data_IF_195708759463
#
_entry.id   IF_195708759463
#
_cell.length_a   1.000
_cell.length_b   1.000
_cell.length_c   1.000
_cell.angle_alpha   90.00
_cell.angle_beta   90.00
_cell.angle_gamma   90.00
#
_symmetry.space_group_name_H-M   'P 1'
#
loop_
_entity.id
_entity.type
_entity.pdbx_description
1 polymer ?
#
# COMPACT_ATOMS: atom_id res chain seq x y z
N UNK A 1 -7.81 12.59 8.41
CA UNK A 1 -8.66 11.68 9.17
C UNK A 1 -7.78 10.99 10.43
N UNK A 2 -8.19 11.41 11.29
CA UNK A 2 -7.74 10.31 12.41
C UNK A 2 -8.38 9.06 12.48
N UNK A 3 -7.87 8.10 11.54
CA UNK A 3 -8.51 6.81 11.00
C UNK A 3 -7.31 5.57 11.09
N UNK A 4 -7.22 4.27 11.37
CA UNK A 4 -6.25 3.13 11.17
C UNK A 4 -6.80 3.24 9.88
N UNK A 5 -5.24 2.91 9.35
CA UNK A 5 -5.77 2.41 8.10
C UNK A 5 -5.61 0.98 7.39
N UNK A 6 -5.78 0.40 8.45
CA UNK A 6 -6.52 -0.99 8.29
C UNK A 6 -7.74 -1.00 8.22
N UNK A 7 -8.58 -0.40 8.33
CA UNK A 7 -9.88 0.20 8.64
C UNK A 7 -10.32 1.59 8.12
N UNK A 8 -9.85 1.93 6.69
CA UNK A 8 -10.08 3.12 6.88
C UNK A 8 -11.56 3.80 6.66
N UNK A 9 -12.36 2.93 6.48
CA UNK A 9 -13.98 3.11 5.95
C UNK A 9 -14.02 3.96 4.40
N UNK A 10 -14.99 4.23 4.38
CA UNK A 10 -15.62 4.41 2.88
C UNK A 10 -14.38 5.51 2.60
N UNK A 11 -14.13 6.19 1.22
CA UNK A 11 -13.17 6.93 0.86
C UNK A 11 -13.92 7.94 0.47
N UNK A 12 -14.04 9.63 1.01
CA UNK A 12 -14.04 10.33 0.43
C UNK A 12 -13.83 10.69 -0.80
N UNK A 13 -13.17 10.42 -1.82
CA UNK A 13 -12.77 10.57 -2.94
C UNK A 13 -11.50 9.34 -3.08
N UNK A 14 -11.46 8.88 -4.66
CA UNK A 14 -9.78 8.09 -4.95
C UNK A 14 -8.85 8.93 -5.50
N UNK A 15 -7.74 8.20 -5.00
CA UNK A 15 -6.28 8.72 -5.49
C UNK A 15 -5.47 8.07 -6.26
N UNK A 16 -4.81 8.89 -7.16
CA UNK A 16 -3.96 8.48 -7.87
C UNK A 16 -2.47 8.10 -7.81
N UNK A 17 -2.28 8.39 -6.07
CA UNK A 17 -0.89 7.97 -5.65
C UNK A 17 -1.33 7.72 -3.93
N UNK A 18 -1.03 6.64 -3.49
CA UNK A 18 -0.72 6.27 -2.16
C UNK A 18 0.88 6.07 -2.13
N UNK A 19 1.25 6.66 -0.30
CA UNK A 19 2.60 6.55 0.14
C UNK A 19 1.82 5.89 1.71
N UNK A 20 2.70 4.93 1.79
CA UNK A 20 2.54 3.99 2.64
C UNK A 20 3.60 2.97 3.48
N UNK A 21 3.94 4.24 4.52
CA UNK A 21 4.99 3.74 5.40
C UNK A 21 4.16 3.72 6.89
N UNK A 22 4.17 1.84 6.46
CA UNK A 22 3.81 1.47 8.14
C UNK A 22 4.98 1.11 9.04
N UNK A 23 4.22 1.23 10.18
CA UNK A 23 5.55 0.31 11.63
C UNK A 23 6.21 -0.67 11.13
N UNK A 24 7.35 -0.45 10.88
CA UNK A 24 8.09 -1.84 10.16
C UNK A 24 7.61 -3.29 11.08
N UNK A 25 7.68 -4.16 10.25
CA UNK A 25 7.42 -5.55 11.07
C UNK A 25 6.43 -5.95 11.90
N UNK A 26 5.14 -5.22 11.73
CA UNK A 26 4.23 -5.38 12.37
C UNK A 26 3.17 -5.94 10.83
N UNK A 27 3.82 -6.54 9.95
CA UNK A 27 2.89 -6.84 8.58
C UNK A 27 1.33 -5.77 8.59
N UNK A 28 1.65 -4.67 8.89
CA UNK A 28 0.46 -3.32 8.90
C UNK A 28 -0.04 -2.95 7.37
N UNK A 29 1.11 -3.26 6.50
CA UNK A 29 1.12 -2.80 5.10
C UNK A 29 0.11 -3.78 4.04
N UNK A 30 0.11 -4.97 4.21
CA UNK A 30 -0.72 -5.70 3.58
C UNK A 30 -2.09 -5.59 3.70
N UNK A 31 -2.42 -5.46 5.30
CA UNK A 31 -3.87 -5.15 5.61
C UNK A 31 -4.58 -3.64 5.10
N UNK A 32 -3.63 -2.86 5.38
CA UNK A 32 -3.93 -1.51 5.13
C UNK A 32 -4.18 -1.32 3.97
N UNK A 33 -3.21 -2.00 2.52
CA UNK A 33 -2.93 -1.61 1.08
C UNK A 33 -4.58 -2.46 0.66
N UNK A 34 -4.77 -3.48 1.58
CA UNK A 34 -6.34 -4.27 0.93
C UNK A 34 -7.10 -3.57 1.21
N UNK A 35 -7.52 -2.70 2.42
CA UNK A 35 -8.50 -2.47 3.04
C UNK A 35 -8.87 -0.95 1.85
N UNK A 36 -8.00 -0.14 1.75
CA UNK A 36 -8.10 1.16 0.84
C UNK A 36 -8.33 0.49 -0.63
N UNK A 37 -8.16 -0.96 -1.03
CA UNK A 37 -8.41 -1.09 -2.18
C UNK A 37 -9.70 -1.14 -2.24
N UNK A 38 -10.69 -1.90 -0.99
CA UNK A 38 -12.23 -2.42 -0.64
C UNK A 38 -12.92 -1.12 -0.12
N UNK A 39 -11.97 -0.15 -0.22
CA UNK A 39 -12.99 1.30 0.20
C UNK A 39 -13.02 2.03 -0.33
N UNK A 40 -12.86 1.67 -1.73
CA UNK A 40 -12.72 3.40 -3.20
C UNK A 40 -11.81 3.92 -3.31
N UNK A 41 -10.81 3.90 -2.16
CA UNK A 41 -9.17 4.97 -2.25
C UNK A 41 -8.60 5.21 -3.24
N UNK A 42 -8.74 3.98 -4.13
CA UNK A 42 -7.62 3.55 -5.45
C UNK A 42 -8.46 3.72 -6.64
N UNK A 43 -7.70 5.05 -7.00
CA UNK A 43 -8.53 5.31 -8.67
C UNK A 43 -7.58 4.47 -9.38
N UNK A 44 -7.96 3.86 -10.32
CA UNK A 44 -7.78 3.17 -11.63
C UNK A 44 -6.44 3.62 -12.28
N UNK A 45 -5.64 2.99 -11.91
CA UNK A 45 -4.00 3.16 -12.63
C UNK A 45 -3.11 4.01 -11.03
N UNK A 46 -4.00 4.05 -10.02
CA UNK A 46 -3.09 4.43 -8.77
C UNK A 46 -2.03 3.64 -8.59
N UNK A 47 -0.50 4.61 -8.33
CA UNK A 47 0.45 4.34 -7.94
C UNK A 47 0.82 4.14 -6.26
N UNK A 48 0.62 3.05 -5.51
CA UNK A 48 0.97 2.59 -4.29
C UNK A 48 2.72 2.52 -4.19
N UNK A 49 3.24 3.41 -3.56
CA UNK A 49 4.88 3.03 -2.98
C UNK A 49 4.52 2.88 -1.53
N UNK A 50 5.02 1.65 -1.19
CA UNK A 50 4.87 1.31 0.04
C UNK A 50 6.26 0.72 0.65
N UNK A 51 6.54 1.48 1.70
CA UNK A 51 8.00 1.38 2.22
C UNK A 51 7.84 0.21 3.69
N UNK A 52 8.71 -0.83 3.65
CA UNK A 52 8.85 -1.89 4.14
C UNK A 52 10.54 -1.81 4.80
N UNK A 53 10.40 -3.19 5.68
CA UNK A 53 11.91 -3.29 6.34
C UNK A 53 12.37 -4.42 5.18
N UNK A 54 13.69 -4.09 5.10
CA UNK A 54 14.29 -5.29 3.67
C UNK A 54 13.84 -6.50 3.95
N UNK A 55 13.65 -7.03 4.75
CA UNK A 55 13.34 -8.52 5.00
C UNK A 55 11.62 -8.80 5.46
N UNK A 56 10.69 -8.30 5.25
CA UNK A 56 9.88 -7.72 5.91
C UNK A 56 8.97 -8.40 4.71
N UNK A 57 8.09 -9.70 5.35
CA UNK A 57 7.33 -10.19 3.76
C UNK A 57 6.12 -9.15 3.22
N UNK A 58 5.95 -9.30 1.99
CA UNK A 58 4.91 -8.42 1.79
C UNK A 58 4.29 -8.94 0.40
N UNK A 59 3.35 -9.03 0.32
CA UNK A 59 2.41 -9.36 -0.67
C UNK A 59 1.13 -8.53 -0.97
N UNK A 60 1.28 -7.73 -2.34
CA UNK A 60 0.03 -7.14 -2.58
C UNK A 60 -1.27 -7.24 -2.63
N UNK A 61 -0.88 -8.30 -3.29
CA UNK A 61 -2.94 -9.22 -3.19
C UNK A 61 -3.19 -9.24 -4.78
N UNK A 62 -4.67 -9.44 -4.95
CA UNK A 62 -5.11 -9.32 -6.10
C UNK A 62 -5.47 -8.15 -6.89
N UNK A 63 -5.41 -7.72 -8.15
CA UNK A 63 -5.45 -5.88 -8.44
C UNK A 63 -4.49 -5.35 -8.36
N UNK A 64 -2.98 -6.00 -8.25
CA UNK A 64 -2.20 -5.07 -7.93
C UNK A 64 -1.07 -5.46 -9.28
N UNK A 65 -0.30 -4.77 -9.91
CA UNK A 65 0.57 -5.32 -10.77
C UNK A 65 2.31 -3.88 -9.94
N UNK A 66 2.93 -4.98 -9.60
CA UNK A 66 4.69 -4.82 -9.42
C UNK A 66 5.22 -4.17 -10.32
N UNK A 67 5.84 -2.96 -10.39
CA UNK A 67 6.53 -1.75 -11.07
C UNK A 67 7.68 -1.92 -11.27
N UNK A 68 8.47 -1.84 -9.39
CA UNK A 68 9.26 -1.54 -9.16
C UNK A 68 9.90 -2.12 -7.81
N UNK A 69 11.03 -2.26 -7.57
CA UNK A 69 11.36 -3.17 -5.82
C UNK A 69 13.09 -2.02 -5.78
N UNK A 70 13.34 -1.50 -4.91
CA UNK A 70 14.23 -0.86 -4.26
C UNK A 70 14.94 -1.17 -2.90
N UNK A 71 15.85 -1.25 -2.76
CA UNK A 71 16.24 -1.46 -1.26
C UNK A 71 17.12 -0.70 -0.94
N UNK A 72 17.31 0.16 -0.21
CA UNK A 72 18.09 1.69 0.46
C UNK A 72 18.44 0.94 2.01
N UNK A 73 19.75 0.04 2.12
CA UNK A 73 20.26 -0.05 3.61
C UNK A 73 19.48 -1.38 3.95
N UNK A 74 18.76 -0.77 5.06
CA UNK A 74 17.60 -1.39 6.03
C UNK A 74 15.87 -1.50 5.57
N UNK A 75 16.27 -0.28 4.46
CA UNK A 75 14.46 -0.27 4.29
C UNK A 75 14.29 -1.31 2.80
N UNK A 76 13.14 -1.29 2.28
CA UNK A 76 12.73 -1.67 0.94
C UNK A 76 11.22 -1.11 0.49
N UNK A 77 11.46 -0.38 -0.82
CA UNK A 77 10.60 0.65 -1.30
C UNK A 77 9.90 -0.50 -2.23
N UNK A 78 8.68 -1.05 -2.25
CA UNK A 78 7.99 -1.55 -3.62
C UNK A 78 6.66 -0.63 -3.95
N UNK A 79 6.64 -0.50 -5.54
CA UNK A 79 5.72 0.60 -6.60
C UNK A 79 4.63 -0.72 -7.17
N UNK A 80 3.83 -0.17 -6.61
CA UNK A 80 2.81 -0.96 -7.31
C UNK A 80 1.60 -0.09 -8.24
N UNK A 81 0.66 -0.54 -9.21
CA UNK A 81 0.24 -0.02 -9.70
C UNK A 81 -1.27 -0.77 -9.60
N UNK A 82 -2.41 -0.29 -9.04
CA UNK A 82 -4.17 -0.71 -8.97
C UNK A 82 -4.24 -0.53 -10.63
N UNK A 83 -4.43 -2.05 -10.89
CA UNK A 83 -5.41 -2.50 -12.01
C UNK A 83 -7.16 -2.63 -11.59
N UNK A 84 -7.70 -2.71 -10.86
CA UNK A 84 -8.58 -2.92 -10.46
C UNK A 84 -9.35 -4.59 -9.98
#
# INVERSE_FOLDING_TARGET
>A
LTRDATRPGAAPDSFDLVLMDAPYRMGQSEPALSALAATGWLANGCICCIELAKKEHFQAGAGFTELDERTYGAARIVILRWDG
#
